data_IF_835602742463
#
_entry.id   IF_835602742463
#
_cell.length_a   1.000
_cell.length_b   1.000
_cell.length_c   1.000
_cell.angle_alpha   90.00
_cell.angle_beta   90.00
_cell.angle_gamma   90.00
#
_symmetry.space_group_name_H-M   'P 1'
#
loop_
_entity.id
_entity.type
_entity.pdbx_description
1 polymer ?
#
# COMPACT_ATOMS: atom_id res chain seq x y z
N UNK A 1 1.23 6.96 15.39
CA UNK A 1 0.74 6.80 13.79
C UNK A 1 1.11 7.76 12.86
N UNK A 2 1.27 8.86 13.15
CA UNK A 2 1.83 10.19 12.12
C UNK A 2 2.79 9.64 11.39
N UNK A 3 4.24 9.22 11.91
CA UNK A 3 5.04 9.05 11.21
C UNK A 3 5.19 7.72 10.30
N UNK A 4 5.51 6.40 10.75
CA UNK A 4 5.06 5.83 10.11
C UNK A 4 4.08 5.54 9.24
N UNK A 5 2.77 5.56 9.39
CA UNK A 5 1.50 5.60 8.69
C UNK A 5 1.21 6.62 7.49
N UNK A 6 1.43 8.15 8.25
CA UNK A 6 1.41 9.45 7.33
C UNK A 6 2.61 9.60 6.65
N UNK A 7 3.72 9.36 7.28
CA UNK A 7 4.89 10.17 7.12
C UNK A 7 5.69 8.78 6.04
N UNK A 8 6.31 7.47 6.47
CA UNK A 8 7.08 6.48 5.61
C UNK A 8 5.59 5.55 4.96
N UNK A 9 4.80 4.86 4.91
CA UNK A 9 3.66 4.33 4.13
C UNK A 9 3.16 4.90 3.10
N UNK A 10 2.67 5.85 3.49
CA UNK A 10 1.98 7.16 2.58
C UNK A 10 3.10 7.37 1.56
N UNK A 11 4.52 7.92 2.07
CA UNK A 11 5.51 8.14 0.72
C UNK A 11 5.67 6.72 -0.15
N UNK A 12 5.96 5.95 0.49
CA UNK A 12 6.28 4.12 -0.18
C UNK A 12 5.43 4.12 -1.40
N UNK A 13 4.07 3.99 -0.80
CA UNK A 13 2.70 4.25 -1.79
C UNK A 13 2.40 5.09 -3.31
N UNK A 14 3.07 6.34 -2.59
CA UNK A 14 3.41 7.35 -3.51
C UNK A 14 4.24 7.36 -4.29
N UNK A 15 5.56 6.79 -4.29
CA UNK A 15 6.28 6.34 -5.00
C UNK A 15 6.23 5.35 -5.71
N UNK A 16 5.76 4.43 -5.26
CA UNK A 16 5.16 2.99 -6.49
C UNK A 16 4.50 3.33 -7.56
N UNK A 17 3.00 4.47 -7.12
CA UNK A 17 2.41 4.74 -7.92
C UNK A 17 3.00 5.67 -9.06
N UNK A 18 3.96 6.50 -8.54
CA UNK A 18 4.77 7.52 -9.23
C UNK A 18 4.28 8.39 -9.08
N UNK A 19 3.25 9.45 -7.76
CA UNK A 19 3.03 10.62 -7.53
C UNK A 19 3.46 11.42 -6.77
N UNK A 20 5.17 11.27 -7.13
CA UNK A 20 6.01 11.56 -6.12
C UNK A 20 6.91 12.03 -7.30
N UNK A 21 7.22 13.47 -7.32
CA UNK A 21 8.00 14.36 -8.03
C UNK A 21 9.50 13.83 -7.81
N UNK A 22 10.08 13.40 -9.20
CA UNK A 22 11.59 12.61 -9.18
C UNK A 22 11.40 11.77 -8.72
N UNK A 23 10.51 10.70 -8.68
CA UNK A 23 10.48 9.31 -8.24
C UNK A 23 11.41 8.56 -9.61
N UNK A 24 12.23 7.56 -8.90
CA UNK A 24 12.69 7.02 -9.74
C UNK A 24 12.06 5.62 -10.79
N UNK A 25 12.24 5.84 -12.15
CA UNK A 25 11.41 4.83 -12.76
C UNK A 25 11.65 3.59 -12.22
N UNK A 26 12.70 2.88 -12.18
CA UNK A 26 12.91 1.68 -11.54
C UNK A 26 12.03 0.83 -10.25
N UNK A 27 11.43 2.15 -9.92
CA UNK A 27 10.29 1.33 -8.05
C UNK A 27 9.28 1.46 -8.88
N UNK A 28 8.60 2.25 -10.07
CA UNK A 28 7.41 2.85 -10.31
C UNK A 28 6.74 1.43 -10.74
N UNK A 29 5.21 1.35 -10.47
CA UNK A 29 4.70 0.14 -10.79
C UNK A 29 3.69 0.77 -12.15
N UNK A 30 3.90 -0.56 -13.27
CA UNK A 30 2.95 0.13 -14.30
C UNK A 30 1.60 0.18 -13.60
N UNK A 31 0.74 1.14 -14.52
CA UNK A 31 -0.82 0.93 -14.33
C UNK A 31 -1.78 -0.26 -13.88
N UNK A 32 -1.07 -0.95 -14.91
CA UNK A 32 -1.67 -2.93 -14.51
C UNK A 32 -1.52 -2.98 -13.45
N UNK A 33 -0.41 -2.95 -12.89
CA UNK A 33 0.05 -3.57 -11.91
C UNK A 33 -0.52 -2.57 -10.44
N UNK A 34 -0.62 -1.48 -10.63
CA UNK A 34 -1.34 -0.44 -9.92
C UNK A 34 -3.18 -1.17 -9.77
N UNK A 35 -3.68 -1.23 -10.71
CA UNK A 35 -5.26 -1.44 -11.03
C UNK A 35 -5.16 -3.07 -10.64
N UNK A 36 -4.54 -4.03 -10.58
CA UNK A 36 -4.36 -5.32 -10.24
C UNK A 36 -4.30 -5.21 -8.65
N UNK A 37 -3.12 -4.14 -7.82
CA UNK A 37 -3.45 -4.21 -6.43
C UNK A 37 -4.89 -3.75 -5.57
N UNK A 38 -4.90 -2.63 -6.24
CA UNK A 38 -6.89 -1.86 -6.11
C UNK A 38 -7.77 -3.09 -6.00
N UNK A 39 -7.99 -3.67 -7.29
CA UNK A 39 -8.82 -4.73 -7.22
C UNK A 39 -8.25 -5.95 -6.24
N UNK A 40 -7.80 -6.13 -6.00
CA UNK A 40 -7.15 -7.12 -4.66
C UNK A 40 -7.52 -6.24 -3.14
N UNK A 41 -7.21 -4.97 -3.50
CA UNK A 41 -7.74 -4.64 -1.82
C UNK A 41 -9.25 -4.44 -1.99
N UNK A 42 -9.79 -4.63 -3.11
CA UNK A 42 -11.57 -3.76 -2.84
C UNK A 42 -12.09 -5.71 -2.70
N UNK A 43 -11.66 -6.27 -3.20
CA UNK A 43 -11.39 -7.85 -3.26
C UNK A 43 -11.49 -8.62 -1.60
N UNK A 44 -10.28 -7.86 -1.28
CA UNK A 44 -9.99 -8.20 0.60
C UNK A 44 -11.57 -7.18 1.68
N UNK A 45 -11.76 -6.16 0.97
CA UNK A 45 -13.19 -5.50 1.29
C UNK A 45 -13.86 -6.07 2.49
N UNK A 46 -14.43 -7.26 1.81
CA UNK A 46 -15.70 -7.90 2.57
C UNK A 46 -15.13 -8.73 3.67
N UNK A 47 -13.78 -9.08 3.23
CA UNK A 47 -13.20 -10.26 5.20
C UNK A 47 -12.92 -9.17 6.01
N UNK A 48 -12.91 -7.83 5.66
CA UNK A 48 -12.11 -7.05 6.74
C UNK A 48 -13.43 -6.62 7.83
N UNK A 49 -13.36 -7.04 8.90
CA UNK A 49 -14.04 -7.33 10.46
C UNK A 49 -14.48 -6.02 10.54
N UNK A 50 -15.81 -5.96 11.42
CA UNK A 50 -15.85 -4.30 11.84
C UNK A 50 -15.22 -4.26 12.92
N UNK A 51 -14.29 -4.48 13.56
CA UNK A 51 -13.06 -4.30 14.31
C UNK A 51 -12.28 -3.33 13.78
N UNK A 52 -11.86 -3.20 12.47
CA UNK A 52 -11.44 -2.32 11.60
C UNK A 52 -12.22 -0.83 11.32
N UNK A 53 -12.22 -0.11 11.66
CA UNK A 53 -12.20 1.64 11.07
C UNK A 53 -12.86 2.12 9.97
N UNK A 54 -12.33 1.50 9.07
CA UNK A 54 -12.19 2.04 8.05
C UNK A 54 -11.39 0.77 7.10
N UNK A 55 -12.49 0.24 5.95
CA UNK A 55 -12.24 -0.80 4.79
C UNK A 55 -11.14 -0.45 3.95
N UNK A 56 -10.55 -1.42 3.24
CA UNK A 56 -9.53 -1.23 2.33
C UNK A 56 -10.18 -0.36 0.90
N UNK A 57 -9.45 0.65 0.79
CA UNK A 57 -9.86 1.62 -0.81
C UNK A 57 -8.74 1.22 -1.87
N UNK A 58 -9.11 1.30 -3.16
CA UNK A 58 -7.87 1.16 -4.13
C UNK A 58 -6.81 2.39 -3.85
N UNK A 59 -6.06 2.02 -4.51
CA UNK A 59 -4.39 2.84 -4.69
C UNK A 59 -4.69 3.92 -5.24
N UNK A 60 -5.94 4.10 -6.63
CA UNK A 60 -5.97 5.31 -6.79
C UNK A 60 -6.61 6.75 -5.91
N UNK A 61 -6.98 6.37 -4.48
CA UNK A 61 -7.40 7.08 -3.64
C UNK A 61 -5.81 7.31 -2.19
N UNK A 62 -5.39 6.97 -2.84
CA UNK A 62 -3.96 6.96 -1.29
C UNK A 62 -3.83 8.32 -0.59
N UNK A 63 -4.24 9.25 -1.40
CA UNK A 63 -4.03 11.00 -1.21
C UNK A 63 -4.83 11.25 -0.18
N UNK A 64 -6.03 10.67 -0.04
CA UNK A 64 -7.70 10.43 0.90
C UNK A 64 -7.32 9.42 1.70
N UNK A 65 -6.43 8.63 2.00
CA UNK A 65 -6.13 7.29 2.75
C UNK A 65 -6.12 7.85 4.21
N UNK A 66 -6.42 8.05 5.79
CA UNK A 66 -5.89 7.80 6.75
C UNK A 66 -4.93 7.00 7.31
N UNK A 67 -4.53 7.63 8.34
CA UNK A 67 -3.41 6.59 9.26
C UNK A 67 -4.00 5.72 9.75
N UNK A 68 -5.22 5.02 9.67
CA UNK A 68 -6.32 3.91 10.07
C UNK A 68 -5.96 3.39 9.05
N UNK A 69 -6.24 3.34 7.63
CA UNK A 69 -5.93 2.53 6.25
C UNK A 69 -4.56 2.57 6.33
N UNK A 70 -4.05 3.39 6.23
CA UNK A 70 -2.43 2.81 5.89
C UNK A 70 -1.78 1.50 7.07
N UNK A 71 -2.16 1.75 8.21
CA UNK A 71 -2.00 1.01 9.33
C UNK A 71 -2.20 -0.73 8.88
N UNK A 72 -3.67 -0.42 8.51
CA UNK A 72 -4.34 -1.70 7.88
C UNK A 72 -3.28 -2.11 6.52
N UNK A 73 -3.16 -1.36 5.77
CA UNK A 73 -2.57 -2.14 4.76
C UNK A 73 -1.11 -2.29 5.14
N UNK A 74 -0.16 -1.37 5.91
CA UNK A 74 1.13 -2.34 6.86
C UNK A 74 0.72 -3.39 7.15
N UNK A 75 -0.15 -3.53 8.25
CA UNK A 75 0.04 -4.43 8.82
C UNK A 75 -0.86 -5.61 8.45
N UNK A 76 -1.35 -5.82 7.42
CA UNK A 76 -2.81 -7.02 7.18
C UNK A 76 -2.59 -6.97 5.67
N UNK A 77 -3.52 -6.07 4.98
CA UNK A 77 -3.24 -6.13 3.28
C UNK A 77 -1.94 -6.51 2.80
N UNK A 78 -1.22 -5.25 3.31
CA UNK A 78 -0.15 -5.03 2.00
C UNK A 78 0.88 -6.54 1.63
N UNK A 79 1.61 -7.00 2.65
CA UNK A 79 2.09 -8.50 2.59
C UNK A 79 1.30 -9.42 1.56
N UNK A 80 0.20 -9.20 1.71
CA UNK A 80 -1.12 -10.12 0.26
C UNK A 80 -0.71 -9.93 -1.23
N UNK A 81 -1.05 -8.36 -1.11
CA UNK A 81 -1.55 -8.13 -1.95
C UNK A 81 -0.17 -7.14 -2.94
N UNK A 82 1.07 -6.87 -2.20
CA UNK A 82 1.85 -6.73 -2.90
C UNK A 82 2.91 -8.27 -3.36
N UNK A 83 2.49 -9.27 -2.85
CA UNK A 83 3.39 -10.71 -3.07
C UNK A 83 3.26 -10.71 -4.51
N UNK A 84 4.31 -10.78 -5.15
CA UNK A 84 4.49 -11.32 -6.64
C UNK A 84 4.26 -9.78 -7.63
N UNK A 85 3.81 -8.81 -6.96
CA UNK A 85 3.64 -7.57 -8.10
C UNK A 85 4.91 -6.45 -8.00
N UNK A 86 5.74 -6.70 -6.78
CA UNK A 86 6.57 -5.66 -6.41
C UNK A 86 7.93 -6.42 -6.82
N UNK A 87 8.92 -5.53 -7.16
CA UNK A 87 10.14 -6.38 -7.42
C UNK A 87 10.67 -6.35 -6.17
N UNK A 88 11.35 -7.52 -5.94
CA UNK A 88 11.97 -8.81 -4.51
C UNK A 88 12.42 -7.91 -3.71
N UNK A 89 13.55 -6.85 -4.08
CA UNK A 89 14.10 -6.14 -3.71
C UNK A 89 13.09 -4.93 -2.60
N UNK A 90 12.50 -3.88 -3.39
CA UNK A 90 11.08 -3.18 -3.02
C UNK A 90 10.18 -4.16 -2.13
N UNK A 91 9.61 -5.83 -2.65
CA UNK A 91 8.62 -6.14 -1.69
C UNK A 91 9.70 -6.78 -0.02
N UNK A 92 10.81 -7.46 0.17
CA UNK A 92 11.67 -7.58 0.82
C UNK A 92 11.89 -5.87 1.85
N UNK A 93 12.37 -4.93 1.07
CA UNK A 93 12.44 -3.46 1.87
C UNK A 93 10.62 -3.74 3.00
N UNK A 94 10.08 -3.61 2.16
CA UNK A 94 8.33 -3.56 2.69
C UNK A 94 8.07 -4.28 3.76
N UNK A 95 8.64 -5.80 3.83
CA UNK A 95 8.35 -6.69 4.37
C UNK A 95 9.01 -6.37 6.20
N UNK A 96 10.46 -5.95 5.85
CA UNK A 96 11.09 -5.59 6.61
C UNK A 96 10.37 -4.21 7.57
N UNK A 97 9.57 -3.51 6.58
CA UNK A 97 9.39 -2.37 7.62
C UNK A 97 7.87 -3.15 8.16
N UNK A 98 7.17 -4.31 7.70
CA UNK A 98 5.79 -4.52 8.33
C UNK A 98 6.25 -5.55 9.47
N UNK A 99 7.30 -6.19 9.56
CA UNK A 99 8.09 -7.06 10.28
C UNK A 99 8.25 -5.79 11.87
N UNK A 100 8.73 -5.21 11.41
CA UNK A 100 9.55 -4.15 12.50
C UNK A 100 8.29 -3.27 13.11
#
# INVERSE_FOLDING_TARGET
MHLVCLGVMKKLILLWVGNLKKAPLSVRLPNTNIQAISDLLLLLKPSITSDFTRPPRSLNEVPRWKATEYRLFLLYSGPVVLQNILNEDCYSHFVCLHVC
#
